data_IF_648722509472
#
_entry.id   IF_648722509472
#
_cell.length_a   1.000
_cell.length_b   1.000
_cell.length_c   1.000
_cell.angle_alpha   90.00
_cell.angle_beta   90.00
_cell.angle_gamma   90.00
#
_symmetry.space_group_name_H-M   'P 1'
#
loop_
_entity.id
_entity.type
_entity.pdbx_description
1 polymer ?
#
# COMPACT_ATOMS: atom_id res chain seq x y z
N UNK A 1 -7.09 7.04 19.05
CA UNK A 1 -6.36 7.93 19.42
C UNK A 1 -4.80 7.24 19.38
N UNK A 2 -3.78 8.32 19.46
CA UNK A 2 -2.15 7.57 19.45
C UNK A 2 -2.04 7.78 20.59
N UNK A 3 -0.71 7.00 21.42
CA UNK A 3 -0.57 6.53 22.18
C UNK A 3 0.89 7.87 22.62
N UNK A 4 1.23 7.97 23.95
CA UNK A 4 2.55 8.52 23.87
C UNK A 4 3.82 8.21 23.27
N UNK A 5 4.29 8.81 22.53
CA UNK A 5 5.74 7.80 21.86
C UNK A 5 5.17 7.15 20.51
N UNK A 6 3.79 7.42 20.21
CA UNK A 6 3.31 7.01 18.92
C UNK A 6 4.19 6.50 17.72
N UNK A 7 3.87 6.40 16.77
CA UNK A 7 4.38 6.37 15.42
C UNK A 7 3.48 6.50 14.45
N UNK A 8 3.41 7.49 13.52
CA UNK A 8 2.54 7.75 12.53
C UNK A 8 3.30 7.31 11.22
N UNK A 9 2.93 6.41 9.96
CA UNK A 9 3.74 5.95 8.74
C UNK A 9 2.29 7.08 7.72
N UNK A 10 2.93 7.88 7.19
CA UNK A 10 1.81 7.92 6.03
C UNK A 10 2.35 7.54 4.61
N UNK A 11 1.43 7.29 4.01
CA UNK A 11 1.57 6.16 2.51
C UNK A 11 1.26 7.78 1.64
N UNK A 12 -0.05 8.24 1.86
CA UNK A 12 -0.66 9.12 1.01
C UNK A 12 -0.84 10.22 1.41
N UNK A 13 -0.50 11.23 0.08
CA UNK A 13 -0.48 13.11 0.56
C UNK A 13 -1.74 12.86 0.97
N UNK A 14 -1.58 14.03 2.38
CA UNK A 14 -2.48 14.71 2.70
C UNK A 14 -3.56 16.17 1.61
N UNK A 15 -4.57 15.93 1.73
CA UNK A 15 -5.63 16.82 0.79
C UNK A 15 -5.60 18.37 1.58
N UNK A 16 -5.84 18.15 2.82
CA UNK A 16 -6.19 19.10 3.79
C UNK A 16 -4.62 19.58 4.59
N UNK A 17 -4.39 20.98 5.18
CA UNK A 17 -3.50 20.94 6.33
C UNK A 17 -3.34 19.90 7.69
N UNK A 18 -2.85 19.71 8.30
CA UNK A 18 -2.49 18.75 9.32
C UNK A 18 -1.65 19.65 10.31
N UNK A 19 -2.27 19.82 11.52
CA UNK A 19 -1.76 20.98 12.60
C UNK A 19 -0.99 19.68 13.16
N UNK A 20 0.66 19.89 12.97
CA UNK A 20 1.60 18.89 13.60
C UNK A 20 1.30 19.66 14.80
N UNK A 21 1.27 20.09 15.61
CA UNK A 21 1.68 20.39 16.84
C UNK A 21 0.77 19.84 17.71
N UNK A 22 -0.51 19.14 17.39
CA UNK A 22 -1.42 18.63 18.17
C UNK A 22 -0.52 16.98 18.81
N UNK A 23 0.71 16.68 18.26
CA UNK A 23 1.39 15.59 18.15
C UNK A 23 2.53 15.81 19.24
N UNK A 24 2.97 17.29 19.48
CA UNK A 24 4.33 17.57 19.99
C UNK A 24 3.95 17.35 21.55
N UNK A 25 2.60 17.07 22.36
CA UNK A 25 2.79 16.90 23.91
C UNK A 25 2.74 15.38 24.32
N UNK A 26 2.55 14.44 22.75
CA UNK A 26 2.71 12.92 22.88
C UNK A 26 4.34 12.44 22.25
N UNK A 27 5.21 12.94 21.82
CA UNK A 27 6.14 13.26 21.60
C UNK A 27 6.34 11.93 20.15
N UNK A 28 4.95 12.25 19.39
CA UNK A 28 4.55 11.35 18.33
C UNK A 28 6.04 11.64 17.30
N UNK A 29 6.28 10.47 16.66
CA UNK A 29 7.18 10.13 15.76
C UNK A 29 6.00 10.38 14.24
N UNK A 30 6.63 11.24 13.33
CA UNK A 30 5.79 11.48 11.79
C UNK A 30 7.19 11.01 10.32
N UNK A 31 6.16 10.06 9.80
CA UNK A 31 7.43 9.43 8.97
C UNK A 31 6.40 9.18 7.97
N UNK A 32 6.99 9.57 6.45
CA UNK A 32 6.75 9.09 5.34
C UNK A 32 7.22 8.07 4.44
N UNK A 33 6.28 7.46 4.11
CA UNK A 33 6.67 6.16 2.99
C UNK A 33 6.54 6.42 1.71
N UNK A 34 7.48 6.36 0.85
CA UNK A 34 7.17 6.83 -0.44
C UNK A 34 7.65 5.90 -1.38
N UNK A 35 7.36 4.57 -2.10
CA UNK A 35 7.64 3.31 -2.63
C UNK A 35 8.96 3.59 -3.47
N UNK A 36 8.70 5.34 -3.93
CA UNK A 36 9.73 5.15 -5.34
C UNK A 36 10.85 6.41 -4.54
N UNK A 37 10.72 6.40 -3.65
CA UNK A 37 12.18 7.46 -3.04
C UNK A 37 13.49 6.84 -3.16
N UNK A 38 13.47 5.26 -3.30
CA UNK A 38 15.04 5.05 -3.65
C UNK A 38 15.30 4.44 -4.74
N UNK A 39 14.37 4.34 -5.75
CA UNK A 39 14.52 4.75 -7.07
C UNK A 39 14.93 6.14 -7.20
N UNK A 40 14.06 6.87 -7.53
CA UNK A 40 13.97 8.48 -7.93
C UNK A 40 15.14 8.97 -7.47
N UNK A 41 15.78 8.91 -6.30
CA UNK A 41 17.12 9.93 -5.56
C UNK A 41 18.07 8.38 -5.53
N UNK A 42 18.11 7.13 -6.64
CA UNK A 42 19.25 6.73 -6.45
C UNK A 42 20.06 6.08 -5.44
N UNK A 43 19.20 5.79 -4.39
CA UNK A 43 19.74 5.64 -2.77
C UNK A 43 20.80 4.56 -3.51
N UNK A 44 21.67 4.41 -2.19
CA UNK A 44 22.94 3.59 -2.35
C UNK A 44 21.89 1.90 -1.82
N UNK A 45 21.05 1.80 -1.00
CA UNK A 45 19.84 0.87 -0.76
C UNK A 45 18.76 0.74 -1.47
N UNK A 46 19.06 0.54 -2.95
CA UNK A 46 17.84 0.46 -3.65
C UNK A 46 17.60 -0.62 -4.09
N UNK A 47 18.60 -1.54 -4.00
CA UNK A 47 18.29 -2.77 -4.29
C UNK A 47 17.29 -3.62 -3.13
N UNK A 48 17.24 -2.88 -2.19
CA UNK A 48 16.57 -3.32 -1.18
C UNK A 48 14.93 -3.50 -1.04
N UNK A 49 14.61 -2.51 -2.13
CA UNK A 49 13.16 -2.97 -2.59
C UNK A 49 13.09 -4.29 -2.92
N UNK A 50 13.60 -4.79 -4.11
CA UNK A 50 13.66 -6.40 -4.86
C UNK A 50 13.32 -7.46 -3.32
N UNK A 51 14.65 -7.39 -2.59
CA UNK A 51 14.94 -8.21 -1.21
C UNK A 51 13.39 -7.84 -0.36
N UNK A 52 12.75 -6.74 -0.07
CA UNK A 52 11.65 -6.79 0.86
C UNK A 52 10.23 -7.38 -0.28
N UNK A 53 10.29 -7.55 -1.32
CA UNK A 53 9.35 -7.96 -2.29
C UNK A 53 9.02 -9.36 -2.32
N UNK A 54 10.80 -9.75 -2.55
CA UNK A 54 10.97 -11.59 -2.35
C UNK A 54 10.88 -11.82 -0.63
N UNK A 55 10.92 -11.38 0.26
CA UNK A 55 10.58 -11.33 1.73
C UNK A 55 8.78 -11.77 1.38
N UNK A 56 8.35 -10.93 0.80
CA UNK A 56 7.36 -10.86 0.96
C UNK A 56 6.36 -11.97 0.19
N UNK A 57 7.12 -12.23 -0.60
CA UNK A 57 6.80 -13.72 -2.07
C UNK A 57 6.64 -14.90 -0.63
N UNK A 58 7.68 -15.17 -0.21
CA UNK A 58 7.89 -16.34 0.64
C UNK A 58 7.10 -16.36 1.80
N UNK A 59 6.57 -15.31 2.18
CA UNK A 59 6.11 -15.26 3.36
C UNK A 59 4.50 -15.14 3.10
N UNK A 60 4.28 -14.96 1.71
CA UNK A 60 2.79 -15.08 1.40
C UNK A 60 2.69 -17.02 0.86
N UNK A 61 3.65 -17.11 0.43
CA UNK A 61 4.06 -19.36 0.01
C UNK A 61 3.84 -19.85 1.48
N UNK A 62 4.36 -19.46 2.27
CA UNK A 62 4.31 -20.03 3.37
C UNK A 62 3.52 -20.07 4.27
N UNK A 63 2.14 -19.08 3.61
CA UNK A 63 0.58 -19.01 4.54
C UNK A 63 1.46 -17.58 5.98
N UNK A 64 2.44 -17.45 6.12
CA UNK A 64 2.56 -16.67 7.17
C UNK A 64 1.83 -15.34 6.62
N UNK A 65 1.28 -14.92 5.63
CA UNK A 65 0.59 -13.24 5.08
C UNK A 65 -0.37 -14.48 4.30
N UNK A 66 -1.69 -13.72 4.61
CA UNK A 66 -2.79 -13.86 3.95
C UNK A 66 -3.05 -12.81 2.81
N UNK A 67 -2.81 -13.41 1.56
CA UNK A 67 -3.71 -12.78 0.39
C UNK A 67 -4.65 -11.76 -0.28
N UNK A 68 -4.12 -10.54 -0.08
CA UNK A 68 -5.59 -9.04 -0.07
C UNK A 68 -6.35 -9.64 -1.51
N UNK A 69 -6.14 -10.72 -1.91
CA UNK A 69 -7.29 -10.84 -2.96
C UNK A 69 -8.51 -11.15 -2.43
N UNK A 70 -9.47 -10.46 -3.04
CA UNK A 70 -10.51 -10.69 -2.29
C UNK A 70 -11.73 -11.50 -3.60
N UNK A 71 -11.50 -10.82 -5.36
CA UNK A 71 -12.45 -11.45 -6.03
C UNK A 71 -11.55 -11.50 -7.22
N UNK A 72 -12.26 -12.73 -8.02
CA UNK A 72 -11.88 -13.25 -8.96
C UNK A 72 -12.40 -12.34 -9.91
N UNK A 73 -12.30 -11.74 -10.75
CA UNK A 73 -13.12 -10.75 -11.86
C UNK A 73 -13.30 -11.49 -13.31
N UNK A 74 -13.10 -13.11 -13.72
CA UNK A 74 -13.45 -13.39 -14.46
C UNK A 74 -11.67 -13.52 -15.32
N UNK A 75 -12.03 -13.86 -16.92
CA UNK A 75 -11.00 -13.77 -17.81
C UNK A 75 -10.98 -12.08 -18.24
N UNK A 76 -9.74 -12.00 -18.51
CA UNK A 76 -9.15 -10.32 -19.01
C UNK A 76 -10.03 -10.50 -20.43
N UNK A 77 -10.71 -9.34 -20.08
CA UNK A 77 -11.38 -8.57 -21.72
C UNK A 77 -12.02 -7.47 -21.30
N UNK A 78 -12.16 -6.76 -22.54
CA UNK A 78 -12.55 -5.34 -22.39
C UNK A 78 -13.75 -4.94 -21.58
N UNK A 79 -14.79 -6.07 -21.27
CA UNK A 79 -15.52 -5.45 -20.43
C UNK A 79 -15.18 -6.04 -18.97
N UNK A 80 -14.72 -6.87 -18.62
CA UNK A 80 -14.60 -7.14 -17.49
C UNK A 80 -12.93 -6.72 -16.87
N UNK A 81 -12.24 -6.09 -17.61
CA UNK A 81 -11.77 -5.07 -17.24
C UNK A 81 -12.05 -3.77 -16.92
N UNK A 82 -13.00 -2.90 -17.90
CA UNK A 82 -13.43 -2.17 -17.54
C UNK A 82 -14.60 -1.83 -16.53
N UNK A 83 -14.86 -3.19 -16.11
CA UNK A 83 -16.36 -3.45 -14.76
C UNK A 83 -15.52 -3.49 -13.54
N UNK A 84 -13.90 -4.21 -13.41
CA UNK A 84 -12.87 -3.99 -12.49
C UNK A 84 -12.41 -2.13 -12.41
N UNK A 85 -12.21 -1.55 -12.58
CA UNK A 85 -11.98 -0.25 -13.17
C UNK A 85 -12.93 0.29 -12.31
N UNK A 86 -14.06 1.17 -13.16
CA UNK A 86 -15.30 0.78 -12.50
C UNK A 86 -15.58 0.50 -10.70
N UNK A 87 -15.24 -0.52 -10.41
CA UNK A 87 -15.48 -1.15 -9.04
C UNK A 87 -14.16 -0.46 -7.87
N UNK A 88 -12.84 -0.35 -8.91
CA UNK A 88 -11.98 0.41 -7.95
C UNK A 88 -12.28 1.40 -7.63
N UNK A 89 -12.74 2.29 -9.05
CA UNK A 89 -12.69 3.77 -9.01
C UNK A 89 -14.00 4.26 -8.18
N UNK A 90 -14.89 3.49 -7.72
CA UNK A 90 -15.92 3.86 -6.65
C UNK A 90 -15.57 3.95 -5.23
N UNK A 91 -14.55 3.30 -4.87
CA UNK A 91 -13.58 3.96 -3.78
C UNK A 91 -13.90 2.68 -2.53
N UNK A 92 -15.20 1.94 -2.91
CA UNK A 92 -15.37 0.90 -1.57
C UNK A 92 -15.09 -0.25 -2.29
N UNK A 93 -14.02 -0.72 -2.85
CA UNK A 93 -13.59 -2.20 -2.49
C UNK A 93 -12.75 -2.50 -1.94
N UNK A 94 -13.11 -3.74 -0.95
CA UNK A 94 -11.82 -3.71 -0.22
C UNK A 94 -11.30 -5.00 -0.75
N UNK A 95 -9.93 -5.06 -0.41
CA UNK A 95 -8.84 -5.85 -1.04
C UNK A 95 -8.30 -5.40 -2.59
N UNK A 96 -7.86 -6.61 -3.25
CA UNK A 96 -7.60 -6.80 -4.62
C UNK A 96 -8.65 -7.65 -5.35
N UNK A 97 -8.67 -7.17 -7.04
CA UNK A 97 -9.48 -7.90 -8.01
C UNK A 97 -8.74 -8.92 -9.05
N UNK A 98 -8.66 -10.10 -9.36
CA UNK A 98 -7.75 -10.34 -10.21
C UNK A 98 -9.01 -10.45 -11.54
N UNK A 99 -8.01 -10.17 -12.71
CA UNK A 99 -8.37 -10.67 -13.81
C UNK A 99 -7.64 -12.27 -14.32
N UNK A 100 -7.78 -13.15 -15.01
CA UNK A 100 -7.41 -14.27 -15.10
C UNK A 100 -6.90 -14.38 -16.50
N UNK A 101 -5.79 -14.77 -17.43
CA UNK A 101 -4.95 -15.19 -18.42
C UNK A 101 -5.90 -14.22 -19.56
N UNK A 102 -5.05 -14.24 -20.54
CA UNK A 102 -5.42 -13.85 -22.43
C UNK A 102 -5.97 -14.79 -23.25
#
# INVERSE_FOLDING_TARGET
>A
CIRPFGKICALVSHRQPMDMNRFKNKSVSFHWEFMFTRAMFKTPDQSQQGVYLQRLAQAVDAGAIRSILTQQGGKLGRETLQAAFDQVASGKMIGKIALAGF
#
